data_IF_187586508463
#
_entry.id   IF_187586508463
#
_cell.length_a   1.000
_cell.length_b   1.000
_cell.length_c   1.000
_cell.angle_alpha   90.00
_cell.angle_beta   90.00
_cell.angle_gamma   90.00
#
_symmetry.space_group_name_H-M   'P 1'
#
loop_
_entity.id
_entity.type
_entity.pdbx_description
1 polymer ?
#
# COMPACT_ATOMS: atom_id res chain seq x y z
N UNK A 1 -22.11 4.64 11.19
CA UNK A 1 -20.57 4.16 11.29
C UNK A 1 -19.54 5.44 11.09
N UNK A 2 -18.65 5.91 12.38
CA UNK A 2 -17.96 6.70 11.84
C UNK A 2 -16.87 7.23 10.69
N UNK A 3 -16.49 5.79 10.45
CA UNK A 3 -15.17 5.62 9.50
C UNK A 3 -15.03 4.54 9.16
N UNK A 4 -14.28 3.91 7.76
CA UNK A 4 -14.17 2.61 7.85
C UNK A 4 -13.02 2.10 7.49
N UNK A 5 -12.63 1.28 6.68
CA UNK A 5 -11.27 1.35 6.31
C UNK A 5 -11.36 1.06 4.81
N UNK A 6 -10.53 2.10 4.19
CA UNK A 6 -10.24 2.07 2.53
C UNK A 6 -9.52 1.54 1.99
N UNK A 7 -9.08 1.03 1.01
CA UNK A 7 -7.75 0.11 0.46
C UNK A 7 -7.65 0.66 -0.98
N UNK A 8 -6.56 0.32 -1.14
CA UNK A 8 -5.75 0.99 -2.55
C UNK A 8 -6.23 0.63 -3.60
N UNK A 9 -7.37 -0.59 -3.47
CA UNK A 9 -7.59 -1.11 -4.96
C UNK A 9 -8.72 -0.52 -5.05
N UNK A 10 -9.40 0.34 -3.95
CA UNK A 10 -10.40 1.36 -4.54
C UNK A 10 -10.08 2.97 -5.06
N UNK A 11 -9.05 3.09 -4.43
CA UNK A 11 -8.19 4.33 -4.85
C UNK A 11 -7.59 3.60 -6.83
N UNK A 12 -7.34 2.40 -7.01
CA UNK A 12 -6.70 2.35 -8.26
C UNK A 12 -7.88 2.16 -9.45
N UNK A 13 -9.28 1.79 -8.47
CA UNK A 13 -10.16 1.82 -9.73
C UNK A 13 -10.76 3.47 -10.06
N UNK A 14 -10.65 4.26 -8.96
CA UNK A 14 -10.97 5.77 -8.92
C UNK A 14 -10.34 6.79 -9.51
N UNK A 15 -9.21 6.27 -9.60
CA UNK A 15 -7.53 7.29 -10.42
C UNK A 15 -7.98 6.89 -12.03
N UNK A 16 -8.24 5.49 -12.29
CA UNK A 16 -8.59 4.90 -13.58
C UNK A 16 -9.49 5.41 -14.46
N UNK A 17 -10.67 6.24 -13.57
CA UNK A 17 -12.07 6.57 -14.01
C UNK A 17 -11.96 8.17 -14.39
N UNK A 18 -12.90 8.59 -15.51
CA UNK A 18 -13.27 9.80 -15.06
C UNK A 18 -13.71 10.31 -13.88
N UNK A 19 -13.50 11.44 -14.15
CA UNK A 19 -14.30 12.32 -12.60
C UNK A 19 -15.32 12.27 -12.38
N UNK A 20 -16.32 12.41 -13.48
CA UNK A 20 -17.45 12.08 -13.19
C UNK A 20 -17.82 10.67 -12.71
N UNK A 21 -17.51 9.41 -13.17
CA UNK A 21 -17.32 8.08 -13.01
C UNK A 21 -16.98 8.08 -11.85
N UNK A 22 -15.78 8.67 -11.46
CA UNK A 22 -14.94 8.39 -9.90
C UNK A 22 -16.05 8.66 -8.90
N UNK A 23 -16.66 9.75 -8.99
CA UNK A 23 -17.31 10.51 -7.94
C UNK A 23 -19.21 10.04 -8.04
N UNK A 24 -19.84 9.10 -8.91
CA UNK A 24 -20.39 8.27 -8.88
C UNK A 24 -19.95 6.79 -7.83
N UNK A 25 -19.00 6.26 -8.46
CA UNK A 25 -18.57 5.22 -7.70
C UNK A 25 -18.21 5.59 -6.13
N UNK A 26 -17.88 6.33 -6.22
CA UNK A 26 -16.96 6.97 -4.76
C UNK A 26 -17.83 6.98 -3.75
N UNK A 27 -18.87 7.90 -4.59
CA UNK A 27 -20.44 8.31 -3.31
C UNK A 27 -20.93 7.35 -3.49
N UNK A 28 -21.13 6.18 -4.18
CA UNK A 28 -21.14 4.99 -3.99
C UNK A 28 -21.57 3.80 -2.88
N UNK A 29 -19.93 3.75 -2.65
CA UNK A 29 -18.92 3.47 -1.86
C UNK A 29 -19.40 3.71 -0.29
N UNK A 30 -19.14 5.55 0.00
CA UNK A 30 -19.46 6.00 0.60
C UNK A 30 -20.90 6.21 1.47
N UNK A 31 -21.92 5.88 -0.15
CA UNK A 31 -22.93 5.65 0.80
C UNK A 31 -23.63 4.55 1.37
N UNK A 32 -23.02 3.18 1.06
CA UNK A 32 -23.02 1.99 1.48
C UNK A 32 -22.45 1.97 2.92
N UNK A 33 -21.56 2.22 2.99
CA UNK A 33 -20.57 2.19 4.47
C UNK A 33 -21.19 2.97 5.30
N UNK A 34 -21.26 3.99 4.92
CA UNK A 34 -22.02 5.37 6.34
C UNK A 34 -23.77 5.22 5.93
N UNK A 35 -24.66 5.02 5.47
CA UNK A 35 -25.57 5.18 5.13
C UNK A 35 -26.08 3.79 4.96
N UNK A 36 -25.88 2.59 4.26
CA UNK A 36 -26.98 1.15 4.53
C UNK A 36 -27.58 1.30 3.02
N UNK A 37 -26.72 1.83 1.79
CA UNK A 37 -27.77 2.49 1.00
C UNK A 37 -26.41 1.80 -0.25
N UNK A 38 -27.43 0.49 -0.87
CA UNK A 38 -26.99 0.22 -2.14
C UNK A 38 -26.84 1.12 -3.45
N UNK A 39 -26.01 0.91 -4.24
CA UNK A 39 -26.15 1.62 -5.36
C UNK A 39 -27.37 1.58 -6.03
N UNK A 40 -27.73 3.44 -6.29
CA UNK A 40 -28.75 3.60 -7.11
C UNK A 40 -28.44 2.84 -9.03
N UNK A 41 -30.03 2.89 -9.22
CA UNK A 41 -30.23 2.04 -10.50
C UNK A 41 -29.35 3.34 -11.95
N UNK A 42 -28.32 4.27 -11.52
CA UNK A 42 -27.73 5.39 -12.45
C UNK A 42 -26.42 4.73 -12.99
N UNK A 43 -25.84 3.96 -12.05
CA UNK A 43 -24.48 3.41 -12.68
C UNK A 43 -24.84 2.96 -13.99
N UNK A 44 -23.54 3.44 -14.91
CA UNK A 44 -23.31 2.38 -16.35
C UNK A 44 -22.54 1.30 -16.23
N UNK A 45 -22.71 0.45 -17.16
CA UNK A 45 -21.96 -0.53 -17.40
C UNK A 45 -20.36 -0.85 -16.95
N UNK A 46 -19.86 -0.12 -17.23
CA UNK A 46 -18.26 0.39 -16.32
C UNK A 46 -18.15 0.23 -14.85
N UNK A 47 -19.45 1.49 -14.09
CA UNK A 47 -19.38 1.43 -13.02
C UNK A 47 -20.00 0.10 -12.13
N UNK A 48 -20.66 -0.47 -13.25
CA UNK A 48 -21.41 -1.63 -12.51
C UNK A 48 -20.59 -2.69 -11.99
N UNK A 49 -19.55 -2.80 -13.41
CA UNK A 49 -18.63 -3.69 -13.32
C UNK A 49 -18.00 -3.87 -11.95
N UNK A 50 -16.79 -2.94 -11.96
CA UNK A 50 -16.22 -2.37 -11.22
C UNK A 50 -16.80 -2.14 -9.37
N UNK A 51 -18.21 -2.03 -9.30
CA UNK A 51 -18.80 -2.05 -7.93
C UNK A 51 -19.09 -3.56 -7.73
N UNK A 52 -19.51 -4.45 -8.96
CA UNK A 52 -19.69 -6.15 -9.02
C UNK A 52 -18.23 -6.94 -8.52
N UNK A 53 -17.26 -5.93 -8.71
CA UNK A 53 -16.34 -6.55 -8.24
C UNK A 53 -15.30 -6.50 -6.66
N UNK A 54 -16.29 -5.48 -5.79
CA UNK A 54 -15.82 -5.19 -4.58
C UNK A 54 -16.66 -5.29 -3.87
N UNK A 55 -17.79 -5.37 -4.18
CA UNK A 55 -18.99 -5.03 -2.99
C UNK A 55 -19.39 -6.82 -2.31
N UNK A 56 -18.65 -7.69 -2.66
CA UNK A 56 -18.41 -8.48 -1.54
C UNK A 56 -17.15 -8.33 -0.38
N UNK A 57 -16.44 -7.13 -1.10
CA UNK A 57 -15.24 -7.14 -0.02
C UNK A 57 -15.46 -5.91 0.93
N UNK A 58 -16.34 -5.41 0.43
CA UNK A 58 -17.15 -4.09 1.16
C UNK A 58 -18.03 -4.72 2.30
N UNK A 59 -18.64 -5.67 2.02
CA UNK A 59 -19.73 -6.27 2.86
C UNK A 59 -19.01 -7.04 3.84
N UNK A 60 -17.91 -7.94 3.63
CA UNK A 60 -17.05 -8.49 4.17
C UNK A 60 -16.43 -7.84 5.48
N UNK A 61 -15.77 -7.03 4.93
CA UNK A 61 -14.97 -5.72 5.70
C UNK A 61 -15.97 -4.80 6.79
N UNK A 62 -17.43 -4.28 6.12
CA UNK A 62 -17.86 -3.58 6.61
C UNK A 62 -19.03 -4.63 8.15
N UNK A 63 -18.88 -5.54 7.87
CA UNK A 63 -19.66 -6.71 8.93
C UNK A 63 -18.27 -6.70 9.86
N UNK A 64 -17.24 -7.00 9.40
CA UNK A 64 -16.63 -7.22 10.60
C UNK A 64 -16.12 -6.13 11.56
N UNK A 65 -15.79 -4.84 10.98
CA UNK A 65 -15.85 -3.64 11.46
C UNK A 65 -16.93 -3.07 12.14
N UNK A 66 -17.87 -3.53 11.64
CA UNK A 66 -19.48 -3.35 13.20
C UNK A 66 -19.28 -4.54 13.95
N UNK A 67 -18.82 -5.38 14.03
CA UNK A 67 -18.69 -6.37 15.05
C UNK A 67 -17.49 -5.74 15.91
N UNK A 68 -16.48 -4.09 15.77
CA UNK A 68 -15.12 -3.92 16.67
C UNK A 68 -14.54 -4.99 16.21
N UNK A 69 -14.48 -5.41 15.36
CA UNK A 69 -12.79 -6.47 14.85
C UNK A 69 -12.01 -5.38 13.75
N UNK A 70 -11.06 -6.19 13.47
CA UNK A 70 -10.29 -5.62 12.44
C UNK A 70 -10.17 -6.37 11.18
N UNK A 71 -10.43 -5.98 9.90
CA UNK A 71 -10.14 -6.70 9.17
C UNK A 71 -8.93 -7.51 8.53
N UNK A 72 -7.92 -8.02 8.67
CA UNK A 72 -7.20 -8.86 9.28
C UNK A 72 -6.61 -8.98 7.59
N UNK A 73 -7.56 -9.75 7.27
CA UNK A 73 -6.90 -10.52 5.65
C UNK A 73 -6.66 -9.44 4.68
N UNK A 74 -7.51 -8.49 4.61
CA UNK A 74 -7.44 -7.39 3.48
C UNK A 74 -6.31 -6.10 4.15
N UNK A 75 -6.37 -5.86 5.35
CA UNK A 75 -5.34 -4.98 5.90
C UNK A 75 -3.73 -5.41 5.66
N UNK A 76 -3.36 -6.72 5.82
CA UNK A 76 -2.93 -7.33 5.18
C UNK A 76 -2.00 -7.66 3.91
N UNK A 77 -3.13 -8.12 2.98
CA UNK A 77 -2.98 -7.80 1.40
C UNK A 77 -2.85 -6.49 0.58
N UNK A 78 -3.24 -5.41 1.34
CA UNK A 78 -3.48 -3.87 0.47
C UNK A 78 -3.35 -2.61 1.55
N UNK A 79 -2.36 -2.21 0.82
CA UNK A 79 -2.67 -0.90 1.60
C UNK A 79 -3.83 -0.14 2.06
N UNK A 80 -3.91 0.50 2.92
CA UNK A 80 -5.36 1.16 3.42
C UNK A 80 -5.10 2.06 4.48
N UNK A 81 -6.34 2.67 4.68
CA UNK A 81 -6.07 3.91 5.50
C UNK A 81 -7.56 4.22 6.47
N UNK A 82 -7.71 4.92 6.89
CA UNK A 82 -9.19 5.26 7.61
C UNK A 82 -9.74 6.23 6.86
N UNK A 83 -10.83 6.37 6.26
CA UNK A 83 -11.96 7.17 5.65
C UNK A 83 -12.60 7.54 6.50
N UNK A 84 -12.48 9.00 7.13
CA UNK A 84 -13.48 9.10 7.79
C UNK A 84 -15.09 9.90 7.01
N UNK A 85 -16.05 9.76 7.68
CA UNK A 85 -17.25 10.31 7.33
C UNK A 85 -17.04 11.54 7.27
N UNK A 86 -16.24 12.84 7.29
CA UNK A 86 -16.28 13.97 7.62
C UNK A 86 -15.71 13.70 5.78
N UNK A 87 -15.15 13.11 5.21
CA UNK A 87 -14.69 13.31 3.74
C UNK A 87 -15.49 13.13 3.11
N UNK A 88 -16.57 11.82 3.72
CA UNK A 88 -18.36 12.46 2.84
C UNK A 88 -18.96 13.21 2.85
N UNK A 89 -18.85 13.96 3.81
CA UNK A 89 -19.78 14.77 4.28
C UNK A 89 -19.37 16.04 3.19
N UNK A 90 -17.71 16.16 3.26
CA UNK A 90 -17.41 17.28 2.23
C UNK A 90 -17.83 17.15 0.77
N UNK A 91 -17.69 15.34 0.16
CA UNK A 91 -18.41 15.35 -0.99
C UNK A 91 -19.47 15.58 -1.30
N UNK A 92 -20.67 15.31 -0.42
CA UNK A 92 -22.07 15.68 -0.52
C UNK A 92 -22.25 17.33 -0.78
N UNK A 93 -21.58 18.06 -0.15
CA UNK A 93 -21.84 19.11 -0.66
C UNK A 93 -21.09 20.19 -2.32
N UNK A 94 -20.77 18.97 -3.04
CA UNK A 94 -19.72 19.11 -4.34
C UNK A 94 -20.74 18.32 -5.33
N UNK A 95 -20.45 18.80 -6.10
CA UNK A 95 -21.19 18.30 -7.84
C UNK A 95 -20.57 17.08 -8.16
N UNK A 96 -20.94 15.91 -8.33
CA UNK A 96 -20.08 14.61 -8.88
C UNK A 96 -19.24 14.56 -9.76
N UNK A 97 -18.97 15.81 -10.39
CA UNK A 97 -17.30 15.58 -11.93
C UNK A 97 -16.56 16.35 -10.22
N UNK A 98 -16.72 17.40 -9.30
CA UNK A 98 -16.01 17.82 -8.41
C UNK A 98 -15.65 16.78 -7.16
N UNK A 99 -16.49 15.69 -6.98
CA UNK A 99 -16.68 14.50 -6.02
C UNK A 99 -15.23 13.78 -6.42
N UNK A 100 -15.22 13.95 -8.15
CA UNK A 100 -14.08 12.73 -8.31
C UNK A 100 -13.29 13.22 -8.30
N UNK A 101 -12.64 14.68 -8.45
CA UNK A 101 -11.57 15.39 -8.64
C UNK A 101 -10.59 15.61 -7.08
N UNK A 102 -11.85 15.16 -5.79
CA UNK A 102 -11.51 15.74 -4.31
C UNK A 102 -11.42 14.19 -4.10
N UNK A 103 -11.85 13.05 -4.25
CA UNK A 103 -11.85 11.67 -3.79
C UNK A 103 -10.10 11.13 -4.34
N UNK A 104 -10.07 11.45 -5.62
CA UNK A 104 -8.93 10.93 -6.20
C UNK A 104 -7.65 12.04 -5.92
N UNK A 105 -7.98 13.34 -5.06
CA UNK A 105 -6.54 13.91 -4.89
C UNK A 105 -7.11 13.62 -3.00
N UNK A 106 -7.53 12.78 -2.07
CA UNK A 106 -7.43 12.53 -1.41
C UNK A 106 -6.61 10.53 -1.16
N UNK A 107 -7.04 10.21 -2.69
CA UNK A 107 -6.20 8.91 -2.96
C UNK A 107 -4.53 8.93 -3.23
N UNK A 108 -4.65 10.15 -3.96
CA UNK A 108 -3.12 10.22 -4.21
C UNK A 108 -2.06 10.61 -3.16
N UNK A 109 -3.02 11.68 -2.50
CA UNK A 109 -2.45 11.98 -1.19
C UNK A 109 -2.14 10.72 -0.17
N UNK A 110 -2.61 10.11 -0.24
CA UNK A 110 -2.79 9.00 0.96
C UNK A 110 -2.12 8.02 0.92
N UNK A 111 -2.19 7.14 -0.48
CA UNK A 111 -1.59 6.61 -1.49
C UNK A 111 0.19 7.11 -1.87
N UNK A 112 -0.01 7.93 -2.62
CA UNK A 112 1.49 8.68 -3.25
C UNK A 112 1.89 9.70 -2.76
N UNK A 113 1.28 9.87 -1.59
CA UNK A 113 1.96 11.35 -1.12
C UNK A 113 2.37 12.61 -1.47
N UNK A 114 1.22 12.48 -2.90
CA UNK A 114 1.42 13.91 -3.80
C UNK A 114 0.46 15.03 -2.82
N UNK A 115 1.04 16.13 -3.03
CA UNK A 115 0.41 17.51 -2.66
C UNK A 115 -0.19 17.49 -3.70
N UNK A 116 -1.92 17.76 -3.69
CA UNK A 116 -2.91 17.99 -4.82
C UNK A 116 -2.55 19.40 -4.84
N UNK A 117 -3.31 19.69 -6.32
CA UNK A 117 -3.01 21.30 -6.76
C UNK A 117 -4.41 21.16 -7.24
N UNK A 118 -5.36 21.95 -6.68
CA UNK A 118 -6.59 22.00 -7.24
C UNK A 118 -6.61 23.49 -8.17
N UNK A 119 -7.30 23.40 -8.72
CA UNK A 119 -7.87 24.50 -9.83
C UNK A 119 -9.06 25.73 -8.86
N UNK A 120 -9.51 24.60 -8.48
CA UNK A 120 -11.07 24.84 -7.94
C UNK A 120 -10.55 25.11 -6.14
N UNK A 121 -11.01 26.53 -5.67
CA UNK A 121 -10.62 27.22 -4.44
C UNK A 121 -11.67 26.16 -3.23
N UNK A 122 -12.75 25.90 -3.55
CA UNK A 122 -13.89 24.81 -3.00
C UNK A 122 -13.49 24.16 -2.52
N UNK A 123 -12.70 23.19 -3.51
CA UNK A 123 -12.15 21.74 -3.60
C UNK A 123 -10.91 22.07 -2.56
N UNK A 124 -10.13 22.86 -2.67
CA UNK A 124 -9.09 23.30 -2.06
C UNK A 124 -9.35 23.07 -0.60
N UNK A 125 -10.29 24.56 -0.05
CA UNK A 125 -11.00 24.18 1.07
C UNK A 125 -11.80 23.37 1.67
N UNK A 126 -12.34 22.44 1.13
CA UNK A 126 -13.04 21.01 1.86
C UNK A 126 -11.43 19.81 2.07
N UNK A 127 -10.30 20.48 0.86
CA UNK A 127 -9.22 19.00 1.07
C UNK A 127 -8.83 19.45 2.41
N UNK A 128 -8.41 20.80 2.62
CA UNK A 128 -7.23 21.40 3.65
C UNK A 128 -7.89 21.10 5.04
N UNK A 129 -9.12 21.03 5.06
CA UNK A 129 -10.00 20.53 6.00
C UNK A 129 -9.61 19.04 6.14
N UNK A 130 -9.61 18.40 5.56
CA UNK A 130 -9.72 16.79 6.11
C UNK A 130 -8.49 16.20 5.85
N UNK A 131 -7.29 17.43 5.02
CA UNK A 131 -5.59 16.73 5.35
C UNK A 131 -5.30 17.23 7.25
N UNK A 132 -6.33 17.47 7.40
CA UNK A 132 -5.64 17.95 8.68
C UNK A 132 -5.49 16.37 9.82
N UNK A 133 -6.97 15.30 9.24
CA UNK A 133 -6.91 14.22 9.70
C UNK A 133 -6.10 13.00 9.14
N UNK A 134 -5.87 13.45 7.69
CA UNK A 134 -5.02 12.80 6.52
C UNK A 134 -3.78 12.77 7.56
N UNK A 135 -2.93 13.96 7.57
CA UNK A 135 -1.51 14.24 8.34
C UNK A 135 -1.82 13.85 9.83
N UNK A 136 -2.67 13.63 11.11
CA UNK A 136 -2.95 13.34 11.89
C UNK A 136 -2.75 11.36 11.86
N UNK A 137 -3.65 10.49 11.17
CA UNK A 137 -3.27 9.06 10.36
C UNK A 137 -2.21 8.99 10.09
N UNK A 138 -1.05 9.65 9.38
CA UNK A 138 0.30 9.41 8.60
C UNK A 138 1.20 9.05 10.01
N UNK A 139 1.00 10.57 10.68
CA UNK A 139 1.76 10.96 11.85
C UNK A 139 1.78 9.97 13.08
N UNK A 140 0.71 9.59 13.08
CA UNK A 140 0.35 8.03 14.19
C UNK A 140 0.79 6.52 13.41
N UNK A 141 0.86 6.86 12.54
CA UNK A 141 2.04 5.64 11.38
C UNK A 141 3.28 5.39 11.73
N UNK A 142 3.63 6.84 11.43
CA UNK A 142 4.75 6.92 11.63
C UNK A 142 5.50 6.43 13.28
N UNK A 143 5.22 7.52 14.44
CA UNK A 143 5.06 6.91 15.53
C UNK A 143 5.36 5.79 15.51
N UNK A 144 3.59 5.03 15.45
CA UNK A 144 3.82 3.41 15.93
C UNK A 144 5.12 2.64 14.83
N UNK A 145 5.33 3.34 13.55
CA UNK A 145 6.65 2.14 13.25
C UNK A 145 7.65 2.64 14.03
N UNK A 146 7.85 4.02 14.56
CA UNK A 146 9.17 4.54 15.00
C UNK A 146 8.93 3.83 16.31
N UNK A 147 8.62 3.63 17.57
CA UNK A 147 7.94 3.01 18.38
C UNK A 147 8.22 1.80 18.81
N UNK A 148 7.40 0.75 17.60
CA UNK A 148 7.72 -0.58 17.63
C UNK A 148 9.43 -0.87 17.48
N UNK A 149 10.05 -0.20 16.25
CA UNK A 149 11.80 -0.34 15.90
C UNK A 149 12.22 0.14 17.39
N UNK A 150 12.01 1.18 18.09
CA UNK A 150 12.65 1.05 19.27
C UNK A 150 12.37 0.36 20.61
N UNK A 151 11.46 -0.33 20.47
CA UNK A 151 11.34 -1.91 21.52
C UNK A 151 11.85 -2.64 20.92
N UNK A 152 12.30 -2.92 19.54
CA UNK A 152 13.25 -3.77 19.34
C UNK A 152 14.55 -3.44 19.19
N UNK A 153 15.16 -2.04 19.77
CA UNK A 153 16.41 -1.61 19.65
C UNK A 153 16.69 -1.67 21.43
N UNK A 154 16.01 -1.87 21.94
CA UNK A 154 16.41 -2.05 23.48
C UNK A 154 16.75 -3.20 23.68
N UNK A 155 16.58 -4.51 23.23
CA UNK A 155 17.08 -5.52 23.18
C UNK A 155 18.36 -6.12 23.02
N UNK A 156 19.47 -5.33 22.76
CA UNK A 156 21.01 -5.26 22.37
C UNK A 156 22.06 -4.68 22.66
N UNK A 157 22.46 -6.09 23.41
CA UNK A 157 23.47 -5.51 24.77
C UNK A 157 24.47 -5.57 23.92
N UNK A 158 25.98 -4.63 23.87
CA UNK A 158 27.21 -4.67 23.33
C UNK A 158 27.68 -5.51 24.03
N UNK A 159 28.92 -6.16 22.90
CA UNK A 159 30.32 -6.13 22.71
C UNK A 159 30.89 -5.55 21.69
N UNK A 160 31.57 -4.40 20.98
CA UNK A 160 33.05 -4.19 21.53
C UNK A 160 33.91 -4.73 20.78
N UNK A 161 34.61 -4.33 19.42
CA UNK A 161 35.86 -4.03 19.02
C UNK A 161 36.27 -5.73 18.53
N UNK A 162 36.96 -5.71 16.59
CA UNK A 162 37.72 -4.78 16.31
C UNK A 162 38.69 -5.69 14.88
N UNK A 163 39.34 -4.85 14.19
CA UNK A 163 40.16 -4.69 12.61
C UNK A 163 39.36 -4.74 11.77
N UNK A 164 40.16 -3.99 10.78
CA UNK A 164 40.31 -3.89 9.45
C UNK A 164 42.09 -4.28 8.80
N UNK A 165 42.37 -5.21 8.02
CA UNK A 165 42.25 -4.66 6.69
C UNK A 165 42.15 -5.26 5.23
N UNK A 166 41.60 -4.66 4.32
CA UNK A 166 41.87 -4.89 2.70
C UNK A 166 42.81 -5.18 2.04
N UNK A 167 43.07 -6.24 1.28
CA UNK A 167 43.27 -5.93 -0.42
C UNK A 167 42.54 -6.41 -1.48
N UNK A 168 42.21 -5.49 -2.76
CA UNK A 168 42.23 -5.57 -3.87
C UNK A 168 41.97 -6.59 -4.71
N UNK A 169 41.39 -6.72 -5.37
CA UNK A 169 41.74 -7.18 -6.72
C UNK A 169 40.33 -7.29 -7.71
N UNK A 170 40.57 -6.50 -9.01
CA UNK A 170 39.64 -6.45 -10.35
C UNK A 170 40.16 -7.81 -11.03
N UNK A 171 39.13 -8.60 -11.11
CA UNK A 171 39.33 -9.65 -12.20
C UNK A 171 37.76 -9.53 -13.07
N UNK A 172 38.15 -9.06 -14.70
CA UNK A 172 36.82 -8.96 -15.63
C UNK A 172 36.29 -10.81 -15.60
N UNK A 173 35.31 -10.84 -16.15
CA UNK A 173 34.54 -11.37 -17.18
C UNK A 173 34.23 -13.10 -16.76
N UNK A 174 32.86 -13.17 -17.01
CA UNK A 174 32.10 -14.69 -17.72
C UNK A 174 31.03 -14.19 -16.75
N UNK A 175 29.92 -14.98 -18.05
CA UNK A 175 28.56 -14.54 -18.24
C UNK A 175 27.74 -15.73 -17.19
N UNK A 176 27.75 -15.10 -15.92
CA UNK A 176 27.09 -15.80 -14.89
C UNK A 176 25.62 -16.18 -15.41
N UNK A 177 25.43 -17.70 -15.25
CA UNK A 177 24.13 -18.17 -15.23
C UNK A 177 23.74 -17.38 -13.93
N UNK A 178 22.58 -16.53 -14.29
CA UNK A 178 21.43 -15.96 -13.92
C UNK A 178 20.74 -17.21 -13.66
N UNK A 179 20.77 -17.24 -11.75
CA UNK A 179 19.47 -18.31 -11.17
C UNK A 179 18.17 -17.19 -11.79
N UNK A 180 17.31 -18.27 -11.66
CA UNK A 180 15.92 -17.50 -11.98
C UNK A 180 14.81 -18.01 -10.79
N UNK A 181 14.09 -17.09 -11.04
CA UNK A 181 13.24 -17.15 -9.83
C UNK A 181 12.62 -18.44 -9.82
N UNK A 182 12.44 -19.36 -9.97
CA UNK A 182 12.12 -20.82 -10.15
C UNK A 182 12.82 -21.49 -9.35
N UNK A 183 14.53 -21.50 -9.73
CA UNK A 183 15.62 -22.00 -9.32
C UNK A 183 15.85 -21.89 -8.01
N UNK A 184 15.24 -20.40 -7.46
CA UNK A 184 15.62 -20.31 -6.20
C UNK A 184 14.31 -20.31 -5.12
N UNK A 185 13.33 -20.14 -5.87
CA UNK A 185 12.26 -20.82 -4.92
C UNK A 185 12.55 -22.36 -4.59
N UNK A 186 13.06 -22.99 -5.55
CA UNK A 186 13.15 -24.66 -4.91
C UNK A 186 14.55 -24.39 -4.12
N UNK A 187 15.22 -24.01 -4.04
CA UNK A 187 16.37 -23.98 -3.16
C UNK A 187 15.86 -23.71 -1.71
N UNK A 188 15.32 -22.37 -2.13
CA UNK A 188 14.65 -22.01 -0.88
C UNK A 188 13.45 -22.19 -0.11
N UNK A 189 13.39 -23.76 -0.52
CA UNK A 189 11.58 -24.10 0.33
C UNK A 189 10.98 -23.39 1.50
N UNK A 190 11.65 -22.89 2.65
CA UNK A 190 11.77 -22.14 3.69
C UNK A 190 11.17 -20.75 3.83
N UNK A 191 11.00 -20.20 2.13
CA UNK A 191 10.37 -19.17 1.81
C UNK A 191 9.19 -19.69 1.55
N UNK A 192 8.46 -18.61 1.81
CA UNK A 192 6.80 -18.77 1.81
C UNK A 192 6.52 -18.00 1.10
N UNK A 193 5.30 -18.23 0.35
CA UNK A 193 4.60 -16.83 -1.06
C UNK A 193 5.00 -16.74 -2.05
N UNK A 194 4.11 -15.87 -2.49
CA UNK A 194 4.57 -15.76 -3.99
C UNK A 194 4.20 -14.23 -4.66
N UNK A 195 5.23 -13.73 -5.64
CA UNK A 195 5.06 -12.23 -6.05
C UNK A 195 3.62 -12.48 -6.70
N UNK A 196 3.26 -11.59 -6.53
CA UNK A 196 1.63 -11.10 -7.34
C UNK A 196 1.84 -9.74 -8.12
N UNK A 197 0.51 -9.63 -8.96
CA UNK A 197 0.57 -8.36 -9.04
C UNK A 197 1.44 -7.35 -9.92
N UNK A 198 2.17 -6.17 -9.31
CA UNK A 198 2.97 -5.25 -9.41
C UNK A 198 4.65 -5.76 -8.77
N UNK A 199 4.29 -7.30 -8.06
CA UNK A 199 5.40 -7.72 -7.40
C UNK A 199 5.88 -8.46 -8.49
N UNK A 200 5.28 -9.00 -9.36
CA UNK A 200 5.74 -9.91 -10.80
C UNK A 200 7.00 -9.47 -11.53
N UNK A 201 7.24 -8.26 -11.54
CA UNK A 201 8.25 -7.93 -12.40
C UNK A 201 9.56 -7.91 -11.69
N UNK A 202 9.66 -7.98 -10.37
CA UNK A 202 10.63 -8.72 -9.74
C UNK A 202 11.55 -10.02 -10.16
N UNK A 203 10.40 -10.83 -10.71
CA UNK A 203 10.84 -12.47 -11.13
C UNK A 203 11.61 -11.69 -12.82
N UNK A 204 11.36 -10.95 -13.04
CA UNK A 204 12.60 -10.32 -14.46
C UNK A 204 13.50 -9.39 -13.91
N UNK A 205 12.84 -8.61 -12.99
CA UNK A 205 14.29 -7.23 -12.55
C UNK A 205 15.30 -7.94 -11.49
N UNK A 206 15.32 -8.99 -11.31
CA UNK A 206 16.28 -8.74 -10.13
C UNK A 206 16.86 -10.15 -10.27
N UNK A 207 17.83 -9.60 -9.97
CA UNK A 207 19.52 -10.93 -10.21
C UNK A 207 19.33 -11.85 -8.97
N UNK A 208 18.29 -13.25 -8.70
CA UNK A 208 17.96 -13.81 -7.88
C UNK A 208 19.55 -14.44 -7.35
N UNK A 209 20.65 -14.48 -8.28
CA UNK A 209 21.74 -14.95 -7.95
C UNK A 209 22.51 -14.04 -6.92
N UNK A 210 22.11 -12.73 -6.94
CA UNK A 210 22.39 -11.68 -6.13
C UNK A 210 21.79 -11.62 -4.69
N UNK A 211 20.33 -12.03 -4.96
CA UNK A 211 20.03 -12.17 -4.00
C UNK A 211 19.83 -13.29 -3.02
N UNK A 212 20.25 -14.66 -3.55
CA UNK A 212 20.74 -15.48 -2.97
C UNK A 212 21.60 -15.43 -1.71
N UNK A 213 23.11 -14.70 -2.60
CA UNK A 213 24.05 -14.49 -2.20
C UNK A 213 24.02 -13.40 -0.80
N UNK A 214 23.69 -12.32 -1.11
CA UNK A 214 22.95 -11.50 -0.21
C UNK A 214 22.44 -12.25 1.20
N UNK A 215 21.22 -12.91 0.81
CA UNK A 215 20.61 -13.31 1.71
C UNK A 215 21.83 -14.23 3.13
N UNK A 216 22.33 -15.18 2.11
CA UNK A 216 23.49 -15.72 2.80
C UNK A 216 24.05 -14.98 3.69
N UNK A 217 24.18 -13.92 3.97
CA UNK A 217 25.31 -12.83 4.59
C UNK A 217 24.68 -12.26 5.30
N UNK A 218 23.49 -11.46 4.93
CA UNK A 218 22.96 -10.63 5.92
C UNK A 218 21.80 -11.58 6.68
N UNK A 219 21.94 -11.61 7.70
CA UNK A 219 20.74 -11.67 8.69
C UNK A 219 19.22 -11.19 8.85
N UNK A 220 18.82 -10.15 8.09
CA UNK A 220 17.85 -9.60 8.15
C UNK A 220 17.03 -9.54 6.93
N UNK A 221 17.91 -10.34 5.87
CA UNK A 221 17.19 -11.22 4.84
C UNK A 221 17.38 -12.77 5.06
N UNK A 222 18.05 -13.00 5.77
CA UNK A 222 18.13 -14.24 6.48
C UNK A 222 16.90 -14.90 7.05
N UNK A 223 16.30 -13.69 7.86
CA UNK A 223 15.08 -13.62 8.82
C UNK A 223 13.70 -13.81 8.11
N UNK A 224 13.85 -13.43 6.24
CA UNK A 224 12.63 -13.49 5.80
C UNK A 224 12.53 -14.25 5.87
N UNK A 225 10.95 -15.37 5.82
CA UNK A 225 10.01 -16.30 5.52
C UNK A 225 9.37 -16.26 4.31
N UNK A 226 9.23 -14.86 3.85
CA UNK A 226 8.01 -14.77 3.18
C UNK A 226 8.78 -14.08 1.62
N UNK A 227 8.81 -14.25 0.51
CA UNK A 227 9.53 -13.65 -0.69
C UNK A 227 9.26 -12.22 -0.65
N UNK A 228 8.30 -12.12 -0.84
CA UNK A 228 7.85 -10.21 -0.93
C UNK A 228 8.46 -9.54 -0.11
N UNK A 229 8.40 -9.77 1.38
CA UNK A 229 9.48 -9.34 2.20
C UNK A 229 10.87 -9.14 2.02
N UNK A 230 11.30 -10.67 1.40
CA UNK A 230 12.81 -10.44 1.36
C UNK A 230 12.72 -9.93 0.28
N UNK A 231 12.27 -9.85 -0.91
CA UNK A 231 12.81 -8.97 -2.09
C UNK A 231 12.73 -7.61 -2.12
N UNK A 232 11.42 -6.99 -0.86
CA UNK A 232 11.32 -5.48 -0.54
C UNK A 232 12.47 -5.34 0.48
N UNK A 233 13.08 -6.23 1.18
CA UNK A 233 14.27 -5.48 2.33
C UNK A 233 15.38 -5.62 1.47
N UNK A 234 15.67 -6.52 0.32
CA UNK A 234 16.53 -6.63 -0.62
C UNK A 234 17.02 -5.26 -1.27
N UNK A 235 15.06 -4.75 -2.67
CA UNK A 235 15.41 -3.23 -3.06
C UNK A 235 15.90 -2.36 -1.95
N UNK A 236 15.11 -1.93 -0.84
CA UNK A 236 15.62 -1.11 -0.14
C UNK A 236 17.12 -0.83 0.45
N UNK A 237 17.75 -1.58 0.77
CA UNK A 237 18.80 -2.06 1.21
C UNK A 237 19.90 -1.88 0.57
N UNK A 238 19.84 -2.37 -1.19
CA UNK A 238 20.61 -2.51 -2.20
C UNK A 238 20.22 -2.30 -3.32
N UNK A 239 19.46 -1.78 -3.81
CA UNK A 239 18.74 -1.05 -4.92
C UNK A 239 18.43 0.29 -4.66
N UNK A 240 18.36 0.86 -3.86
CA UNK A 240 18.66 2.34 -3.65
C UNK A 240 19.92 2.68 -3.69
N UNK A 241 20.31 3.66 -4.72
CA UNK A 241 21.84 3.53 -4.55
C UNK A 241 21.26 5.31 -4.18
N UNK A 242 22.53 6.07 -3.15
CA UNK A 242 22.15 7.71 -2.83
C UNK A 242 21.82 8.25 -4.15
#
# INVERSE_FOLDING_TARGET
MEQFTFYELYADILQNMDDISAGKLANCICAYEFEDREPEKELSDKENFYWSNIADILQEVKETESAGKIPKKYNLQSRHFTFYETYYNAMKLMNICKRGVFVKAICAYMFGNEEPKFADRTIQGYFNLCKRKMDLSKRRKASGRTGGAQKKQVCVVSPIEDTIPMPQGIQADAPQEKLTYEDFRAAHSDIQGSLFGNAERYKSELNWSDVAAKRATDEELQKERNIFYLVRSYEQKYMQKP
#
